data_IF_328425489725
#
_entry.id   IF_328425489725
#
_cell.length_a   1.000
_cell.length_b   1.000
_cell.length_c   1.000
_cell.angle_alpha   90.00
_cell.angle_beta   90.00
_cell.angle_gamma   90.00
#
_symmetry.space_group_name_H-M   'P 1'
#
loop_
_entity.id
_entity.type
_entity.pdbx_description
1 polymer ?
#
# COMPACT_ATOMS: atom_id res chain seq x y z
N UNK A 1 56.69 3.52 10.44
CA UNK A 1 55.62 2.73 9.46
C UNK A 1 54.43 3.21 10.07
N UNK A 2 53.39 3.48 9.42
CA UNK A 2 52.28 4.38 10.02
C UNK A 2 50.99 3.40 9.18
N UNK A 3 50.39 2.36 10.49
CA UNK A 3 49.50 1.68 9.24
C UNK A 3 48.42 2.79 9.50
N UNK A 4 48.11 3.12 8.22
CA UNK A 4 46.65 3.69 8.28
C UNK A 4 45.51 3.10 8.17
N UNK A 5 44.80 2.95 9.32
CA UNK A 5 43.37 2.38 9.61
C UNK A 5 42.41 3.21 8.23
N UNK A 6 42.45 2.13 7.57
CA UNK A 6 41.04 2.14 6.67
C UNK A 6 39.54 1.90 7.65
N UNK A 7 38.85 3.49 7.85
CA UNK A 7 37.94 3.22 8.49
C UNK A 7 36.76 2.92 7.36
N UNK A 8 36.47 1.66 7.42
CA UNK A 8 35.13 0.78 5.96
C UNK A 8 33.70 1.87 6.55
N UNK A 9 33.77 2.94 5.82
CA UNK A 9 32.24 3.43 6.06
C UNK A 9 31.48 2.10 6.02
N UNK A 10 30.73 1.71 6.80
CA UNK A 10 29.51 0.72 6.97
C UNK A 10 28.68 1.13 6.41
N UNK A 11 28.06 1.23 5.59
CA UNK A 11 26.49 1.38 5.13
C UNK A 11 25.64 1.03 6.17
N UNK A 12 25.22 1.73 7.07
CA UNK A 12 24.10 1.15 7.90
C UNK A 12 22.80 1.70 7.00
N UNK A 13 22.56 0.09 6.55
CA UNK A 13 21.06 0.11 6.17
C UNK A 13 20.66 0.51 6.58
N UNK A 14 19.72 2.02 6.69
CA UNK A 14 19.20 2.52 7.87
C UNK A 14 17.80 1.46 7.94
N UNK A 15 17.44 0.61 8.47
CA UNK A 15 16.37 -0.09 8.82
C UNK A 15 15.09 0.85 8.95
N UNK A 16 13.89 0.69 8.12
CA UNK A 16 13.24 1.60 8.42
C UNK A 16 12.32 1.42 9.86
N UNK A 17 12.10 2.18 10.33
CA UNK A 17 11.17 1.96 12.03
C UNK A 17 10.15 3.00 11.76
N UNK A 18 8.65 2.17 11.97
CA UNK A 18 7.30 2.57 11.59
C UNK A 18 7.15 3.16 12.37
N UNK A 19 6.53 4.15 12.55
CA UNK A 19 6.25 5.75 13.72
C UNK A 19 4.31 5.32 14.00
N UNK A 20 3.67 5.26 13.42
CA UNK A 20 2.08 4.99 13.46
C UNK A 20 2.27 3.59 13.68
N UNK A 21 2.14 2.07 12.93
CA UNK A 21 2.33 0.53 12.94
C UNK A 21 3.39 0.08 13.60
N UNK A 22 2.50 -1.05 14.74
CA UNK A 22 3.57 -2.02 14.73
C UNK A 22 4.62 -2.46 14.00
N UNK A 23 6.21 -2.98 14.78
CA UNK A 23 6.65 -3.62 13.68
C UNK A 23 5.95 -4.88 12.49
N UNK A 24 5.17 -5.76 13.33
CA UNK A 24 4.56 -6.61 13.34
C UNK A 24 3.15 -6.83 11.85
N UNK A 25 2.74 -5.20 12.54
CA UNK A 25 1.42 -4.16 12.02
C UNK A 25 2.21 -4.19 10.96
N UNK A 26 2.70 -3.63 10.43
CA UNK A 26 4.20 -2.98 9.44
C UNK A 26 4.39 -3.92 8.59
N UNK A 27 4.90 -4.98 9.08
CA UNK A 27 4.66 -5.76 7.77
C UNK A 27 3.62 -6.86 7.39
N UNK A 28 2.55 -6.78 8.23
CA UNK A 28 1.63 -7.22 7.11
C UNK A 28 0.94 -6.35 6.29
N UNK A 29 0.72 -4.95 6.96
CA UNK A 29 0.90 -4.18 5.74
C UNK A 29 1.58 -3.79 4.32
N UNK A 30 2.52 -3.91 4.52
CA UNK A 30 3.73 -3.86 3.69
C UNK A 30 3.07 -4.98 2.40
N UNK A 31 3.01 -6.51 3.03
CA UNK A 31 2.55 -7.15 2.15
C UNK A 31 1.40 -7.42 1.63
N UNK A 32 0.43 -6.65 2.46
CA UNK A 32 -0.57 -6.79 1.64
C UNK A 32 -0.62 -5.28 0.38
N UNK A 33 -0.27 -4.36 0.49
CA UNK A 33 0.49 -3.57 -0.52
C UNK A 33 1.45 -3.77 -1.32
N UNK A 34 1.73 -4.95 -1.13
CA UNK A 34 2.65 -5.77 -2.37
C UNK A 34 1.61 -6.20 -3.25
N UNK A 35 0.69 -7.43 -2.80
CA UNK A 35 -0.35 -8.02 -3.62
C UNK A 35 -1.12 -6.90 -3.71
N UNK A 36 -1.81 -6.12 -3.98
CA UNK A 36 -2.25 -4.96 -4.35
C UNK A 36 -1.63 -4.42 -5.60
N UNK A 37 -0.43 -4.24 -5.63
CA UNK A 37 0.55 -3.47 -6.26
C UNK A 37 2.17 -4.01 -6.32
N UNK A 38 1.99 -5.22 -7.11
CA UNK A 38 3.05 -6.05 -7.24
C UNK A 38 4.13 -5.37 -8.17
N UNK A 39 5.27 -6.00 -7.81
CA UNK A 39 6.78 -5.85 -8.65
C UNK A 39 6.59 -6.31 -10.20
N UNK A 40 6.22 -5.88 -11.20
CA UNK A 40 6.42 -6.42 -12.17
C UNK A 40 7.42 -5.58 -13.57
N UNK A 41 7.24 -5.54 -14.66
CA UNK A 41 8.30 -4.46 -15.51
C UNK A 41 8.18 -3.11 -15.24
N UNK A 42 7.19 -2.56 -14.24
CA UNK A 42 7.54 -1.17 -13.49
C UNK A 42 7.32 -1.22 -12.03
N UNK A 43 8.64 -0.62 -10.93
CA UNK A 43 8.22 -0.90 -9.95
C UNK A 43 6.99 -1.35 -8.97
N UNK A 44 6.81 -1.88 -7.84
CA UNK A 44 5.73 -1.98 -7.19
C UNK A 44 5.66 -1.49 -5.96
N UNK A 45 5.07 -1.52 -5.05
CA UNK A 45 4.56 -0.99 -3.75
C UNK A 45 6.00 -0.93 -2.79
N UNK A 46 6.66 -2.33 -3.12
CA UNK A 46 7.81 -2.00 -2.20
C UNK A 46 9.13 -1.14 -2.28
N UNK A 47 9.11 -1.27 -3.54
CA UNK A 47 10.19 -1.07 -4.20
C UNK A 47 10.36 0.70 -4.51
N UNK A 48 8.96 1.22 -4.29
CA UNK A 48 8.81 2.79 -3.80
C UNK A 48 8.01 2.89 -2.82
N UNK A 49 8.30 2.49 -2.05
CA UNK A 49 8.78 2.51 -0.10
C UNK A 49 7.29 2.98 -0.44
N UNK A 50 6.09 2.88 -0.88
CA UNK A 50 4.74 2.76 -0.69
C UNK A 50 4.34 2.51 0.90
N UNK A 51 4.81 1.31 1.77
CA UNK A 51 4.09 1.32 2.56
C UNK A 51 5.13 2.34 3.97
N UNK A 52 5.91 2.56 3.65
CA UNK A 52 6.67 3.52 4.46
C UNK A 52 6.05 5.01 4.52
N UNK A 53 6.07 5.80 3.35
CA UNK A 53 4.81 6.36 2.66
C UNK A 53 3.69 6.61 3.41
N UNK A 54 2.97 5.85 3.53
CA UNK A 54 1.58 5.47 3.92
C UNK A 54 1.43 5.40 5.49
N UNK A 55 2.39 4.67 6.43
CA UNK A 55 2.45 4.87 7.71
C UNK A 55 2.91 6.32 7.92
N UNK A 56 3.88 7.02 7.74
CA UNK A 56 3.74 8.56 7.54
C UNK A 56 2.72 9.47 7.57
N UNK A 57 2.10 8.96 6.28
CA UNK A 57 0.77 9.97 6.52
C UNK A 57 -0.21 9.68 7.13
N UNK A 58 -0.19 8.45 7.84
CA UNK A 58 -1.76 7.88 8.59
C UNK A 58 -0.84 9.12 10.06
N UNK A 59 0.39 8.82 10.56
CA UNK A 59 0.63 9.41 12.12
C UNK A 59 0.24 11.20 11.46
N UNK A 60 1.25 11.70 10.50
CA UNK A 60 1.20 12.56 10.06
C UNK A 60 -0.34 13.62 10.17
N UNK A 61 -0.84 13.21 9.00
CA UNK A 61 -1.92 13.80 8.21
C UNK A 61 -3.47 13.62 8.54
N UNK A 62 -2.97 11.98 8.89
CA UNK A 62 -4.87 11.92 9.28
C UNK A 62 -4.98 12.47 10.78
N UNK A 63 -6.10 12.75 11.17
CA UNK A 63 -6.57 12.38 12.39
C UNK A 63 -6.56 11.06 12.99
N UNK A 64 -6.80 11.45 14.66
CA UNK A 64 -6.98 10.43 15.56
C UNK A 64 -8.02 9.61 15.45
N UNK A 65 -9.28 9.95 14.80
CA UNK A 65 -10.55 9.14 14.82
C UNK A 65 -9.91 8.47 13.57
N UNK A 66 -9.51 8.73 12.52
CA UNK A 66 -9.20 8.12 11.24
C UNK A 66 -8.03 7.24 11.33
N UNK A 67 -7.17 7.62 12.49
CA UNK A 67 -5.88 6.51 12.73
C UNK A 67 -6.16 5.29 13.46
N UNK A 68 -7.34 5.51 14.56
CA UNK A 68 -7.99 4.50 14.65
C UNK A 68 -8.76 3.17 14.08
N UNK A 69 -9.38 4.25 13.34
CA UNK A 69 -10.57 3.16 12.06
C UNK A 69 -9.38 2.25 11.66
N UNK A 70 -8.28 2.69 11.20
CA UNK A 70 -7.49 1.87 10.05
C UNK A 70 -6.67 0.89 11.37
N UNK A 71 -6.30 1.40 12.40
CA UNK A 71 -5.76 0.18 13.10
C UNK A 71 -6.84 -0.42 13.49
N UNK A 72 -7.79 -0.50 13.99
CA UNK A 72 -9.03 -1.17 14.51
C UNK A 72 -9.48 -2.14 12.86
N UNK A 73 -9.22 -1.61 11.68
CA UNK A 73 -9.67 -2.28 10.92
C UNK A 73 -8.43 -3.14 10.37
N UNK A 74 -7.01 -3.14 11.17
CA UNK A 74 -6.23 -4.20 10.28
C UNK A 74 -5.97 -5.13 11.34
N UNK A 75 -6.43 -4.30 13.02
CA UNK A 75 -6.53 -5.42 13.84
C UNK A 75 -7.82 -6.77 13.76
N UNK A 76 -8.78 -6.41 13.19
CA UNK A 76 -9.76 -7.47 12.99
C UNK A 76 -9.50 -8.11 11.63
N UNK A 77 -8.85 -7.33 10.45
CA UNK A 77 -8.39 -8.11 9.53
C UNK A 77 -7.64 -9.20 9.79
N UNK A 78 -6.84 -9.18 10.53
CA UNK A 78 -5.47 -9.99 11.14
C UNK A 78 -5.86 -11.05 11.98
N UNK A 79 -6.78 -10.61 12.81
CA UNK A 79 -7.78 -11.95 13.36
C UNK A 79 -8.56 -12.43 12.90
N UNK A 80 -9.49 -12.30 11.97
CA UNK A 80 -9.97 -13.17 10.87
C UNK A 80 -9.32 -13.82 10.60
N UNK A 81 -8.16 -13.87 9.68
CA UNK A 81 -7.07 -14.40 9.06
C UNK A 81 -6.63 -15.46 10.00
N UNK A 82 -5.99 -15.15 11.16
CA UNK A 82 -5.38 -16.12 12.01
C UNK A 82 -6.92 -16.86 12.62
N UNK A 83 -7.93 -16.41 12.67
CA UNK A 83 -9.10 -17.47 12.63
C UNK A 83 -9.25 -18.66 11.65
N UNK A 84 -9.27 -17.88 10.62
CA UNK A 84 -9.65 -18.82 9.80
C UNK A 84 -8.54 -19.59 8.91
N UNK A 85 -6.88 -19.39 9.27
CA UNK A 85 -6.10 -20.28 8.77
C UNK A 85 -5.39 -21.16 10.08
N UNK A 86 -6.16 -20.72 11.00
CA UNK A 86 -5.71 -21.39 12.46
C UNK A 86 -4.56 -21.55 13.25
N UNK A 87 -3.84 -19.97 12.69
CA UNK A 87 -2.22 -19.61 12.92
C UNK A 87 -2.44 -19.00 14.29
N UNK A 88 -1.08 -18.74 15.09
CA UNK A 88 -1.32 -18.24 16.36
C UNK A 88 -1.06 -16.79 16.73
N UNK A 89 -0.45 -16.03 15.22
CA UNK A 89 0.43 -14.46 15.33
C UNK A 89 0.13 -14.24 13.92
N UNK A 90 0.33 -13.19 13.64
CA UNK A 90 0.50 -12.32 12.64
C UNK A 90 1.53 -12.83 12.01
N UNK A 91 2.80 -13.04 12.49
CA UNK A 91 4.09 -13.02 12.04
C UNK A 91 4.22 -14.70 11.40
N UNK A 92 3.28 -15.54 11.48
CA UNK A 92 3.27 -16.44 10.89
C UNK A 92 2.16 -16.58 9.98
N UNK A 93 1.51 -15.63 8.96
CA UNK A 93 0.81 -15.32 8.10
C UNK A 93 1.67 -15.04 6.83
N UNK A 94 0.99 -16.00 6.12
CA UNK A 94 2.38 -16.18 4.33
C UNK A 94 1.10 -15.43 3.84
N UNK A 95 1.93 -15.11 2.42
CA UNK A 95 1.79 -14.51 1.49
C UNK A 95 0.20 -14.67 0.81
N UNK A 96 -0.14 -16.09 0.62
CA UNK A 96 -1.20 -16.81 0.76
C UNK A 96 -2.30 -16.83 1.44
N UNK A 97 -1.85 -16.43 2.68
CA UNK A 97 -3.42 -16.70 3.85
C UNK A 97 -3.58 -15.27 3.79
N UNK A 98 -2.64 -14.02 3.45
CA UNK A 98 -3.78 -12.28 2.92
C UNK A 98 -3.59 -12.04 1.74
N UNK A 99 -3.22 -13.23 1.00
CA UNK A 99 -4.21 -13.11 -0.35
C UNK A 99 -5.38 -13.29 -0.31
N UNK A 100 -5.67 -14.58 -0.17
CA UNK A 100 -7.00 -15.57 0.31
C UNK A 100 -7.86 -14.42 0.95
N UNK A 101 -7.48 -13.92 2.29
CA UNK A 101 -8.15 -12.99 3.09
C UNK A 101 -8.80 -11.60 2.32
N UNK A 102 -7.59 -10.76 1.39
CA UNK A 102 -7.79 -10.10 0.67
C UNK A 102 -8.89 -10.15 -0.74
N UNK A 103 -9.08 -11.21 -0.44
CA UNK A 103 -9.97 -11.17 -2.03
C UNK A 103 -10.88 -11.46 -1.44
N UNK A 104 -11.35 -12.40 -0.70
CA UNK A 104 -12.83 -12.42 0.30
C UNK A 104 -13.24 -10.92 0.40
N UNK A 105 -12.71 -9.77 0.77
CA UNK A 105 -13.24 -8.23 1.12
C UNK A 105 -13.26 -7.43 -0.58
N UNK A 106 -12.32 -7.47 -1.42
CA UNK A 106 -11.87 -7.36 -2.50
C UNK A 106 -12.67 -7.63 -3.77
N UNK A 107 -12.67 -9.23 -4.12
CA UNK A 107 -13.72 -10.04 -4.57
C UNK A 107 -14.66 -10.57 -4.81
N UNK A 108 -15.50 -10.61 -3.36
CA UNK A 108 -16.29 -10.65 -3.31
C UNK A 108 -18.24 -10.52 -3.58
N UNK A 109 -18.72 -11.10 -4.52
CA UNK A 109 -19.81 -10.97 -4.55
C UNK A 109 -20.85 -10.20 -4.08
N UNK A 110 -21.63 -9.85 -4.50
CA UNK A 110 -22.79 -8.86 -3.66
C UNK A 110 -23.92 -9.66 -3.00
N UNK A 111 -23.92 -10.90 -3.17
CA UNK A 111 -24.56 -11.84 -2.43
C UNK A 111 -23.59 -12.31 -0.80
N UNK A 112 -21.92 -12.83 -1.44
CA UNK A 112 -21.73 -12.77 0.02
C UNK A 112 -21.50 -11.77 0.87
N UNK A 113 -21.32 -10.48 0.20
CA UNK A 113 -21.32 -9.22 0.92
C UNK A 113 -23.17 -9.08 2.12
N UNK A 114 -23.83 -9.49 1.17
CA UNK A 114 -24.93 -9.70 1.86
C UNK A 114 -25.17 -10.45 3.38
N UNK A 115 -24.52 -11.93 2.91
CA UNK A 115 -24.77 -12.62 3.73
C UNK A 115 -23.75 -12.34 5.39
N UNK A 116 -22.95 -11.26 4.98
CA UNK A 116 -22.37 -10.93 6.33
C UNK A 116 -22.70 -9.51 6.45
N UNK A 117 -23.60 -8.93 6.07
CA UNK A 117 -23.84 -7.43 6.63
C UNK A 117 -24.20 -7.47 8.30
N UNK A 118 -24.03 -8.58 8.53
CA UNK A 118 -24.72 -8.51 10.65
C UNK A 118 -23.63 -8.75 11.41
N UNK A 119 -22.30 -9.29 10.80
CA UNK A 119 -21.28 -9.17 11.39
C UNK A 119 -20.19 -8.19 11.16
N UNK A 120 -20.25 -7.44 12.40
CA UNK A 120 -19.48 -5.89 12.43
C UNK A 120 -17.86 -5.96 12.55
N UNK A 121 -17.47 -7.24 12.90
CA UNK A 121 -15.82 -7.09 12.81
C UNK A 121 -15.53 -7.64 11.30
N UNK A 122 -16.65 -8.65 10.58
CA UNK A 122 -16.23 -8.38 9.45
C UNK A 122 -16.61 -6.91 8.39
N UNK A 123 -17.41 -6.78 8.94
CA UNK A 123 -17.74 -5.00 8.16
C UNK A 123 -16.51 -4.21 8.19
N UNK A 124 -15.87 -4.10 9.38
CA UNK A 124 -14.59 -2.99 9.86
C UNK A 124 -13.37 -3.59 9.30
N UNK A 125 -13.13 -4.85 9.23
CA UNK A 125 -12.50 -5.69 8.23
C UNK A 125 -11.99 -5.87 6.45
N UNK A 126 -13.28 -5.87 6.13
CA UNK A 126 -13.89 -4.90 4.42
C UNK A 126 -13.31 -4.18 4.75
N UNK A 127 -13.94 -2.91 5.76
CA UNK A 127 -13.60 -1.37 5.43
C UNK A 127 -12.21 -1.12 5.04
N UNK A 128 -11.50 -1.60 6.10
CA UNK A 128 -10.24 -1.23 6.33
C UNK A 128 -9.09 -2.04 4.74
N UNK A 129 -9.62 -3.22 4.53
CA UNK A 129 -8.91 -3.57 3.30
C UNK A 129 -9.83 -2.97 1.74
N UNK A 130 -10.55 -2.36 1.83
CA UNK A 130 -11.23 -0.69 0.66
C UNK A 130 -10.32 -0.30 1.05
N UNK A 131 -10.57 0.37 2.13
CA UNK A 131 -9.27 1.82 2.43
C UNK A 131 -8.03 1.48 1.77
N UNK A 132 -7.26 0.45 2.42
CA UNK A 132 -5.97 0.22 2.27
C UNK A 132 -5.74 -0.16 0.69
N UNK A 133 -6.72 -0.68 0.22
CA UNK A 133 -6.66 -0.58 -1.44
C UNK A 133 -6.73 0.90 -2.09
N UNK A 134 -7.77 1.91 -1.85
CA UNK A 134 -7.23 3.06 -2.41
C UNK A 134 -6.61 3.86 -2.00
N UNK A 135 -6.14 4.04 -0.90
CA UNK A 135 -4.64 4.51 -0.22
C UNK A 135 -3.54 4.02 -0.91
N UNK A 136 -3.24 2.81 -1.00
CA UNK A 136 -2.08 1.90 -2.05
C UNK A 136 -2.48 2.62 -3.48
N UNK A 137 -3.35 2.73 -3.95
CA UNK A 137 -3.45 3.05 -5.32
C UNK A 137 -3.26 5.04 -5.50
N UNK A 138 -4.06 5.45 -4.51
CA UNK A 138 -3.53 6.91 -4.65
C UNK A 138 -1.57 7.09 -4.58
N UNK A 139 -1.43 6.93 -3.56
CA UNK A 139 0.45 6.46 -2.99
C UNK A 139 0.79 5.97 -4.40
N UNK A 140 0.17 5.30 -5.01
CA UNK A 140 1.19 4.95 -6.56
C UNK A 140 1.28 5.96 -7.13
N UNK A 141 -0.34 6.32 -7.77
CA UNK A 141 -0.52 7.51 -8.96
C UNK A 141 0.46 8.65 -8.49
N UNK A 142 0.37 8.97 -7.13
CA UNK A 142 1.25 10.32 -6.97
C UNK A 142 2.71 10.10 -6.56
N UNK A 143 3.15 8.78 -6.48
CA UNK A 143 4.86 8.44 -6.38
C UNK A 143 4.88 8.96 -7.47
N UNK A 144 6.96 10.12 -7.40
CA UNK A 144 7.17 11.04 -8.22
C UNK A 144 7.58 10.10 -9.54
N UNK A 145 8.83 8.75 -9.59
CA UNK A 145 8.54 8.09 -9.89
C UNK A 145 7.80 7.55 -11.10
N UNK A 146 6.79 7.21 -10.65
CA UNK A 146 5.49 6.80 -11.52
C UNK A 146 4.84 8.08 -12.58
N UNK A 147 4.81 9.53 -11.72
CA UNK A 147 3.92 10.57 -12.12
C UNK A 147 5.30 10.94 -13.21
N UNK A 148 6.34 10.59 -13.23
CA UNK A 148 7.44 11.23 -14.16
C UNK A 148 7.71 10.14 -15.34
N UNK A 149 7.89 9.07 -14.92
CA UNK A 149 8.31 8.03 -16.10
C UNK A 149 7.47 6.63 -16.77
N UNK A 150 6.49 6.58 -15.54
CA UNK A 150 5.56 5.51 -16.04
C UNK A 150 4.34 6.30 -16.94
N UNK A 151 3.62 7.17 -16.86
CA UNK A 151 2.32 8.31 -16.83
C UNK A 151 2.76 9.48 -17.93
N UNK A 152 2.33 9.61 -18.33
CA UNK A 152 2.52 11.13 -19.17
C UNK A 152 2.43 12.33 -18.70
N UNK A 153 3.56 12.73 -18.23
CA UNK A 153 3.98 13.55 -17.67
C UNK A 153 4.42 15.03 -18.32
N UNK A 154 3.28 16.05 -18.34
CA UNK A 154 3.76 17.21 -18.82
C UNK A 154 3.39 18.77 -18.00
N UNK A 155 3.99 18.76 -16.78
CA UNK A 155 4.41 20.52 -16.05
C UNK A 155 3.84 21.11 -16.63
N UNK A 156 4.42 21.40 -17.92
CA UNK A 156 4.64 22.96 -18.57
C UNK A 156 3.71 23.06 -20.14
N UNK A 157 2.79 22.67 -20.08
CA UNK A 157 1.89 21.95 -21.35
C UNK A 157 1.51 22.67 -22.40
N UNK A 158 2.66 23.97 -22.50
CA UNK A 158 2.66 25.75 -22.99
C UNK A 158 1.33 26.06 -23.63
N UNK A 159 0.15 25.12 -24.18
CA UNK A 159 -1.04 26.05 -24.20
C UNK A 159 -2.11 24.82 -24.22
N UNK A 160 -3.08 25.29 -24.28
CA UNK A 160 -4.68 24.60 -23.95
C UNK A 160 -5.01 23.97 -25.04
N UNK A 161 -5.09 22.89 -25.12
CA UNK A 161 -6.07 21.98 -26.06
C UNK A 161 -7.11 21.81 -25.73
N UNK A 162 -8.27 21.59 -25.88
CA UNK A 162 -9.65 21.10 -25.35
C UNK A 162 -9.77 19.89 -25.64
N UNK A 163 -9.77 19.54 -27.13
CA UNK A 163 -9.62 18.08 -27.35
C UNK A 163 -8.24 17.71 -28.05
N UNK A 164 -7.83 16.26 -27.59
CA UNK A 164 -6.42 15.90 -28.07
C UNK A 164 -6.48 14.50 -28.81
N UNK A 165 -6.25 14.14 -29.60
CA UNK A 165 -5.73 12.94 -29.84
C UNK A 165 -4.96 11.87 -28.48
N UNK A 166 -5.55 10.95 -28.27
CA UNK A 166 -4.71 10.25 -26.72
C UNK A 166 -3.43 9.47 -27.13
N UNK A 167 -3.42 8.94 -27.90
CA UNK A 167 -2.40 8.12 -28.52
C UNK A 167 -1.14 9.32 -29.00
N UNK A 168 -1.68 10.23 -29.80
CA UNK A 168 -0.59 10.97 -30.51
C UNK A 168 0.09 12.03 -29.36
N UNK A 169 -0.87 12.18 -28.28
CA UNK A 169 -0.38 13.25 -27.32
C UNK A 169 0.32 12.15 -26.16
N UNK A 170 0.19 10.97 -26.12
CA UNK A 170 0.29 10.59 -24.58
C UNK A 170 0.65 9.20 -24.71
N UNK A 171 0.91 8.60 -26.10
CA UNK A 171 1.58 7.00 -26.40
C UNK A 171 0.39 6.35 -25.56
N UNK A 172 -1.03 6.55 -25.33
CA UNK A 172 -1.49 6.00 -24.62
C UNK A 172 -1.60 5.41 -23.00
N UNK A 173 -1.01 6.53 -22.70
CA UNK A 173 -0.43 6.47 -21.14
C UNK A 173 -1.72 7.13 -20.36
N UNK A 174 -1.95 7.26 -19.30
CA UNK A 174 -2.74 7.65 -18.32
C UNK A 174 -1.85 9.47 -18.49
N UNK A 175 -2.81 10.23 -18.04
CA UNK A 175 -1.96 11.44 -17.64
C UNK A 175 -1.49 11.34 -15.91
N UNK A 176 -0.01 11.97 -15.61
CA UNK A 176 0.17 12.35 -14.29
C UNK A 176 -0.79 12.79 -14.03
N UNK A 177 -0.53 12.84 -12.16
CA UNK A 177 -1.73 13.85 -11.86
C UNK A 177 -0.64 14.94 -11.06
N UNK A 178 0.86 14.52 -10.99
CA UNK A 178 1.74 15.52 -10.25
C UNK A 178 1.86 16.73 -11.25
#
# INVERSE_FOLDING_TARGET
AVVGMLQSCQTQTDTFSPIHFSKENFSVVSQLMDLIIPDTDIPGAIELKLPEFLDGFIDVIMNEKAQKKITDGLDQFIAIALKDTGKSNASRLERSDLDAQLAKYLKADQQQQNSAQDDENYQTASAFAKQLRSMTINAFKTNEYIGENVMAYAPIPGEQKGCVDLMETTGGKAWSSL
#
